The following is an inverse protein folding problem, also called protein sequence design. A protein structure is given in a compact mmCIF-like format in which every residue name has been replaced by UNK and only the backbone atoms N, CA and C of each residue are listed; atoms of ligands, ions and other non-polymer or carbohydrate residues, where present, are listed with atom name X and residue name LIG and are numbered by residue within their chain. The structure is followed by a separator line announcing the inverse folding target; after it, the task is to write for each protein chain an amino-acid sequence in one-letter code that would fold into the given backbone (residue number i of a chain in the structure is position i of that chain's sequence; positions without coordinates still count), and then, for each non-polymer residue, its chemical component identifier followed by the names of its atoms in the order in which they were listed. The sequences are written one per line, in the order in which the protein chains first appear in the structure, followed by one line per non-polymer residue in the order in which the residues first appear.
data_IF_708018181375
#
_entry.id   IF_708018181375
#
_cell.length_a   1.000
_cell.length_b   1.000
_cell.length_c   1.000
_cell.angle_alpha   90.00
_cell.angle_beta   90.00
_cell.angle_gamma   90.00
#
_symmetry.space_group_name_H-M   'P 1'
#
loop_
_entity.id
_entity.type
_entity.pdbx_description
1 polymer ?
#
# COMPACT_ATOMS: atom_id res chain seq x y z
N UNK A 1 -7.67 -21.16 64.74
CA UNK A 1 -9.16 -20.50 63.61
C UNK A 1 -9.41 -19.60 62.69
N UNK A 2 -9.22 -20.33 61.35
CA UNK A 2 -9.49 -19.78 60.21
C UNK A 2 -10.47 -20.49 59.65
N UNK A 3 -12.27 -20.11 59.55
CA UNK A 3 -13.12 -20.57 58.96
C UNK A 3 -13.02 -20.87 57.15
N UNK A 4 -13.12 -21.73 56.68
CA UNK A 4 -13.39 -22.01 55.19
C UNK A 4 -14.77 -22.01 55.10
N UNK A 5 -14.92 -21.70 54.00
CA UNK A 5 -15.92 -21.88 52.83
C UNK A 5 -16.57 -21.01 51.74
N UNK A 6 -16.77 -21.50 50.29
CA UNK A 6 -16.81 -20.67 49.45
C UNK A 6 -18.10 -20.22 48.78
N UNK A 7 -18.45 -19.29 47.72
CA UNK A 7 -19.85 -19.19 47.18
C UNK A 7 -19.35 -18.78 46.18
N UNK A 8 -19.74 -19.56 44.98
CA UNK A 8 -20.42 -18.76 43.18
C UNK A 8 -21.64 -18.56 43.56
N UNK A 9 -21.78 -17.23 42.09
CA UNK A 9 -23.15 -16.75 41.32
C UNK A 9 -22.82 -16.06 40.78
N UNK A 10 -22.70 -15.99 38.76
CA UNK A 10 -23.30 -16.74 38.22
C UNK A 10 -23.71 -16.02 36.94
N UNK A 11 -23.90 -17.28 36.02
CA UNK A 11 -23.56 -16.79 34.54
C UNK A 11 -25.09 -15.80 33.80
N UNK A 12 -24.83 -16.38 32.62
CA UNK A 12 -26.30 -15.01 31.95
C UNK A 12 -25.83 -14.01 31.00
N UNK A 13 -25.36 -13.69 29.76
CA UNK A 13 -26.25 -14.75 28.47
C UNK A 13 -25.18 -14.05 27.31
N UNK A 14 -25.68 -14.68 26.52
CA UNK A 14 -25.10 -14.89 24.98
C UNK A 14 -24.63 -13.83 23.98
N UNK A 15 -23.84 -14.17 23.00
CA UNK A 15 -24.39 -13.66 21.78
C UNK A 15 -23.26 -14.41 20.90
N UNK A 16 -23.43 -14.81 19.94
CA UNK A 16 -23.14 -16.10 18.95
C UNK A 16 -22.90 -14.83 17.50
N UNK A 17 -21.30 -14.78 17.96
CA UNK A 17 -20.84 -14.37 16.30
C UNK A 17 -20.50 -15.29 15.35
N UNK A 18 -20.60 -15.70 14.23
CA UNK A 18 -20.31 -16.50 13.29
C UNK A 18 -19.14 -16.62 12.82
N UNK A 19 -18.99 -18.07 13.41
CA UNK A 19 -17.27 -18.71 13.36
C UNK A 19 -17.04 -19.10 11.27
N UNK A 20 -16.27 -18.21 10.91
CA UNK A 20 -15.46 -18.26 9.65
C UNK A 20 -14.88 -19.50 9.70
N UNK A 21 -15.22 -19.91 8.80
CA UNK A 21 -14.81 -21.69 8.52
C UNK A 21 -12.99 -21.60 8.77
N UNK A 22 -12.27 -22.58 9.03
CA UNK A 22 -10.81 -22.29 9.20
C UNK A 22 -10.49 -22.66 7.84
N UNK A 23 -10.12 -21.63 6.77
CA UNK A 23 -9.07 -22.10 5.71
C UNK A 23 -8.88 -20.95 4.83
N UNK A 24 -9.10 -19.81 5.20
CA UNK A 24 -9.17 -18.40 4.27
C UNK A 24 -7.57 -17.67 5.23
N UNK A 25 -7.27 -18.01 6.46
CA UNK A 25 -6.26 -16.90 6.57
C UNK A 25 -4.94 -17.62 6.34
N UNK A 26 -4.53 -18.99 5.69
CA UNK A 26 -3.30 -19.81 5.65
C UNK A 26 -3.31 -19.91 4.01
N UNK A 27 -3.87 -19.28 3.31
CA UNK A 27 -3.92 -18.84 1.96
C UNK A 27 -3.01 -17.58 1.19
N UNK A 28 -3.41 -16.39 2.43
CA UNK A 28 -3.06 -15.05 2.53
C UNK A 28 -1.86 -14.95 2.69
N UNK A 29 -1.57 -15.62 4.15
CA UNK A 29 -0.04 -15.58 4.74
C UNK A 29 0.74 -16.19 3.92
N UNK A 30 0.53 -17.44 3.33
CA UNK A 30 1.61 -17.77 2.15
C UNK A 30 1.66 -17.21 1.04
N UNK A 31 1.02 -16.03 0.26
CA UNK A 31 1.40 -14.85 -0.35
C UNK A 31 2.21 -14.09 -0.23
N UNK A 32 1.92 -13.52 0.81
CA UNK A 32 2.76 -12.47 1.30
C UNK A 32 4.44 -13.04 1.64
N UNK A 33 4.35 -13.85 2.48
CA UNK A 33 5.20 -14.89 2.55
C UNK A 33 5.95 -15.13 1.61
N UNK A 34 5.73 -15.90 0.88
CA UNK A 34 6.19 -16.43 -0.56
C UNK A 34 7.06 -14.85 -1.59
N UNK A 35 5.94 -14.01 -1.03
CA UNK A 35 6.67 -12.88 -2.40
C UNK A 35 7.65 -12.36 -1.76
N UNK A 36 8.04 -11.86 -0.20
CA UNK A 36 8.80 -11.70 0.24
C UNK A 36 10.25 -12.69 0.89
N UNK A 37 10.13 -13.69 0.06
CA UNK A 37 11.24 -14.94 -0.18
C UNK A 37 11.62 -14.68 -1.56
N UNK A 38 10.48 -14.62 -2.51
CA UNK A 38 10.95 -14.51 -3.81
C UNK A 38 11.75 -13.76 -4.32
N UNK A 39 12.24 -12.68 -3.31
CA UNK A 39 13.40 -11.23 -4.18
C UNK A 39 14.43 -11.97 -4.38
N UNK A 40 14.38 -12.17 -5.99
CA UNK A 40 16.00 -12.62 -6.58
C UNK A 40 16.02 -11.16 -7.41
N UNK A 41 17.21 -10.70 -6.05
CA UNK A 41 17.80 -9.64 -6.11
C UNK A 41 18.28 -9.09 -7.61
N UNK A 42 18.82 -10.44 -8.13
CA UNK A 42 19.28 -10.01 -10.03
C UNK A 42 18.53 -10.30 -11.16
N UNK A 43 17.66 -11.08 -10.72
CA UNK A 43 16.04 -11.01 -11.95
C UNK A 43 15.63 -9.75 -12.55
N UNK A 44 15.32 -8.86 -11.33
CA UNK A 44 14.55 -7.81 -11.45
C UNK A 44 14.80 -6.78 -12.13
N UNK A 45 16.54 -6.46 -12.45
CA UNK A 45 16.89 -5.69 -13.22
C UNK A 45 16.51 -5.38 -14.67
N UNK A 46 15.46 -6.25 -15.17
CA UNK A 46 14.58 -6.10 -16.53
C UNK A 46 13.44 -6.57 -16.14
N UNK A 47 12.96 -6.61 -15.29
CA UNK A 47 10.90 -6.90 -15.81
C UNK A 47 10.83 -5.55 -16.02
N UNK A 48 10.35 -5.58 -17.75
CA UNK A 48 9.45 -4.37 -18.21
C UNK A 48 8.64 -3.44 -17.23
N UNK A 49 9.44 -2.11 -16.81
CA UNK A 49 8.65 -1.51 -15.83
C UNK A 49 7.28 -0.87 -16.31
N UNK A 50 7.39 -0.90 -17.84
CA UNK A 50 6.33 -0.82 -18.62
C UNK A 50 5.02 -1.73 -18.25
N UNK A 51 6.07 -3.04 -18.29
CA UNK A 51 4.78 -4.01 -18.20
C UNK A 51 4.58 -4.11 -16.85
N UNK A 52 5.03 -4.65 -15.69
CA UNK A 52 5.20 -3.79 -14.04
C UNK A 52 4.03 -2.48 -14.19
N UNK A 53 4.53 -1.67 -14.50
CA UNK A 53 3.15 -0.37 -14.50
C UNK A 53 2.05 -1.03 -15.19
N UNK A 54 2.05 -1.60 -16.31
CA UNK A 54 0.10 -1.94 -17.17
C UNK A 54 -0.71 -3.17 -16.32
N UNK A 55 1.05 -4.01 -15.32
CA UNK A 55 0.11 -5.26 -14.90
C UNK A 55 -0.43 -4.99 -12.84
N UNK A 56 -0.27 -3.49 -12.64
CA UNK A 56 -0.12 -2.94 -11.53
C UNK A 56 -1.28 -3.10 -11.06
N UNK A 57 -1.61 -3.75 -9.98
CA UNK A 57 -3.28 -3.79 -9.34
C UNK A 57 -4.32 -4.17 -10.46
N UNK A 58 -4.19 -5.39 -11.42
CA UNK A 58 -4.48 -5.80 -12.82
C UNK A 58 -4.79 -5.05 -13.34
N UNK A 59 -4.84 -3.69 -13.45
CA UNK A 59 -5.63 -2.46 -14.24
C UNK A 59 -4.52 -1.51 -14.56
N UNK A 60 -3.11 -1.47 -14.09
CA UNK A 60 -2.25 -0.27 -14.56
C UNK A 60 -2.50 0.65 -13.60
N UNK A 61 -0.87 1.47 -13.31
CA UNK A 61 -0.95 2.48 -12.49
C UNK A 61 -1.84 3.66 -12.85
N UNK A 62 -2.22 4.10 -13.59
CA UNK A 62 -3.09 5.45 -14.40
C UNK A 62 -4.23 5.01 -14.21
N UNK A 63 -4.80 3.56 -14.08
CA UNK A 63 -6.42 3.55 -13.60
C UNK A 63 -6.41 3.30 -12.05
N UNK A 64 -5.29 2.86 -11.82
CA UNK A 64 -5.48 3.09 -9.69
C UNK A 64 -5.19 4.49 -9.42
N UNK A 65 -4.83 5.13 -10.22
CA UNK A 65 -4.36 6.41 -9.03
C UNK A 65 -5.65 7.32 -9.56
N UNK A 66 -6.83 6.67 -10.72
CA UNK A 66 -7.91 7.36 -10.57
C UNK A 66 -9.01 6.59 -10.03
N UNK A 67 -8.73 5.64 -9.89
CA UNK A 67 -9.54 4.68 -8.82
C UNK A 67 -9.40 5.05 -7.07
N UNK A 68 -8.31 5.70 -6.71
CA UNK A 68 -7.81 5.95 -5.46
C UNK A 68 -8.46 7.64 -5.44
N UNK A 69 -8.42 8.32 -6.31
CA UNK A 69 -8.96 9.78 -6.21
C UNK A 69 -9.87 9.68 -6.32
N UNK A 70 -10.98 8.52 -6.55
CA UNK A 70 -12.25 8.29 -6.09
C UNK A 70 -12.67 8.09 -4.41
N UNK A 71 -12.00 7.55 -4.17
CA UNK A 71 -11.86 7.06 -2.22
C UNK A 71 -11.44 8.37 -2.13
N UNK A 72 -10.70 9.54 -1.89
CA UNK A 72 -9.55 10.51 -1.57
C UNK A 72 -10.49 11.45 -1.03
N UNK A 73 -11.73 11.48 -1.38
CA UNK A 73 -12.61 12.32 -1.01
C UNK A 73 -13.51 12.47 0.69
N UNK A 74 -13.31 10.94 0.77
CA UNK A 74 -13.63 10.62 2.43
C UNK A 74 -12.47 9.57 3.32
N UNK A 75 -11.38 9.81 2.49
CA UNK A 75 -10.28 8.68 2.92
C UNK A 75 -9.05 9.30 2.55
N UNK A 76 -8.46 9.41 3.95
CA UNK A 76 -7.12 10.49 3.96
C UNK A 76 -6.02 9.35 3.26
N UNK A 77 -6.08 8.16 3.97
CA UNK A 77 -5.46 7.05 3.70
C UNK A 77 -4.98 7.06 2.17
N UNK A 78 -6.54 7.16 1.50
CA UNK A 78 -6.30 6.71 -0.32
C UNK A 78 -5.42 7.80 -0.41
N UNK A 79 -5.98 9.14 -0.06
CA UNK A 79 -4.99 10.60 -0.56
C UNK A 79 -3.26 9.69 -0.56
N UNK A 80 -2.99 9.80 0.56
CA UNK A 80 -1.65 9.31 0.89
C UNK A 80 -0.87 7.98 0.22
N UNK A 81 -1.91 6.90 0.06
CA UNK A 81 -1.42 5.76 -1.22
C UNK A 81 -1.37 6.04 -2.69
N UNK A 82 -2.69 7.09 -2.70
CA UNK A 82 -2.34 8.33 -4.23
C UNK A 82 -1.25 8.96 -4.53
N UNK A 83 -0.70 9.75 -3.54
CA UNK A 83 0.54 10.07 -3.66
C UNK A 83 1.84 9.37 -3.56
N UNK A 84 2.06 8.26 -2.86
CA UNK A 84 3.06 7.35 -3.20
C UNK A 84 3.04 7.10 -4.04
N UNK A 85 1.70 6.66 -5.11
CA UNK A 85 1.98 6.16 -6.52
C UNK A 85 2.50 6.78 -7.32
N UNK A 86 2.20 8.29 -7.28
CA UNK A 86 2.84 9.69 -8.05
C UNK A 86 4.15 9.91 -7.61
N UNK A 87 4.80 9.28 -6.36
CA UNK A 87 6.02 10.10 -6.34
C UNK A 87 6.63 8.83 -6.96
N UNK A 88 6.55 7.66 -7.14
CA UNK A 88 7.26 6.22 -7.92
C UNK A 88 6.98 6.41 -9.08
N UNK A 89 5.79 7.01 -10.05
CA UNK A 89 5.26 6.98 -11.30
C UNK A 89 6.47 8.20 -11.71
N UNK A 90 6.98 9.34 -11.54
CA UNK A 90 7.71 10.00 -11.51
C UNK A 90 9.01 9.36 -11.21
N UNK A 91 9.55 9.38 -10.32
CA UNK A 91 10.91 8.37 -10.33
C UNK A 91 11.14 7.62 -11.29
N UNK A 92 9.80 6.37 -11.69
CA UNK A 92 10.30 5.85 -12.51
C UNK A 92 10.54 6.96 -14.27
N UNK A 93 9.63 7.72 -14.38
CA UNK A 93 9.83 8.54 -15.58
C UNK A 93 11.32 8.91 -15.44
N UNK A 94 11.97 9.90 -14.61
CA UNK A 94 13.13 10.36 -14.74
C UNK A 94 13.52 9.33 -15.11
N UNK A 95 14.11 8.64 -14.74
CA UNK A 95 15.03 7.11 -14.92
C UNK A 95 14.60 6.75 -16.40
N UNK A 96 13.44 6.65 -17.25
CA UNK A 96 13.50 6.53 -18.54
C UNK A 96 13.63 7.54 -19.32
N UNK A 97 13.59 8.85 -18.95
CA UNK A 97 13.83 10.31 -20.06
C UNK A 97 14.63 10.59 -19.41
N UNK A 98 15.86 10.90 -20.75
CA UNK A 98 17.04 12.17 -20.56
C UNK A 98 16.62 13.33 -20.64
N UNK A 99 17.63 13.97 -20.27
CA UNK A 99 17.77 15.59 -20.46
C UNK A 99 16.70 16.48 -19.68
N UNK A 100 15.85 17.36 -20.45
CA UNK A 100 15.27 18.51 -19.50
C UNK A 100 14.41 17.69 -19.37
N UNK A 101 13.49 17.00 -19.70
CA UNK A 101 12.20 15.93 -19.28
C UNK A 101 13.00 15.12 -18.03
N UNK A 102 14.28 14.75 -17.69
CA UNK A 102 14.38 14.00 -16.90
C UNK A 102 13.98 14.93 -15.54
N UNK A 103 14.83 15.82 -15.69
CA UNK A 103 15.13 16.90 -14.67
C UNK A 103 13.34 17.79 -14.16
N UNK A 104 12.20 17.79 -15.40
CA UNK A 104 11.15 18.44 -14.79
C UNK A 104 10.92 16.84 -14.03
N UNK A 105 10.76 15.68 -14.28
CA UNK A 105 10.35 14.49 -13.42
C UNK A 105 11.31 14.48 -12.01
N UNK A 106 12.20 14.56 -11.86
CA UNK A 106 12.60 15.36 -10.45
C UNK A 106 12.31 15.91 -9.53
N UNK A 107 12.67 17.20 -9.94
CA UNK A 107 11.70 19.08 -9.98
C UNK A 107 10.06 18.27 -9.68
N UNK A 108 9.21 17.08 -10.17
CA UNK A 108 8.16 16.87 -9.84
C UNK A 108 7.84 15.78 -8.35
N UNK A 109 8.73 15.16 -8.44
CA UNK A 109 9.16 14.03 -7.56
C UNK A 109 9.01 15.25 -6.01
N UNK A 110 10.04 16.06 -6.26
CA UNK A 110 10.39 16.40 -5.26
C UNK A 110 9.17 17.59 -4.44
N UNK A 111 8.11 17.81 -5.39
CA UNK A 111 6.85 18.66 -5.15
C UNK A 111 5.42 17.84 -4.57
N UNK A 112 6.00 16.28 -5.02
CA UNK A 112 4.73 15.23 -4.83
C UNK A 112 5.51 15.51 -3.21
N UNK A 113 7.06 14.96 -2.90
CA UNK A 113 7.71 14.48 -1.60
C UNK A 113 7.24 15.63 -0.63
N UNK A 114 7.22 16.86 -0.81
CA UNK A 114 6.71 18.11 0.05
C UNK A 114 5.21 18.29 -0.12
N UNK A 115 4.36 17.70 -0.86
CA UNK A 115 2.88 17.24 -0.55
C UNK A 115 2.87 15.86 0.61
N UNK A 116 3.18 15.08 0.32
CA UNK A 116 2.77 13.98 1.19
C UNK A 116 3.32 13.95 2.90
N UNK A 117 4.48 14.97 2.98
CA UNK A 117 4.87 15.59 4.81
C UNK A 117 3.55 15.79 5.20
N UNK A 118 2.73 16.57 5.35
CA UNK A 118 1.53 16.61 6.39
C UNK A 118 0.76 15.72 6.21
N UNK A 119 0.42 14.50 5.01
CA UNK A 119 -0.04 13.62 5.26
C UNK A 119 0.40 12.78 6.67
N UNK A 120 2.00 12.39 6.17
CA UNK A 120 2.51 11.78 7.10
C UNK A 120 2.68 12.39 8.20
N UNK A 121 2.52 13.67 8.61
CA UNK A 121 1.91 13.88 10.19
C UNK A 121 0.14 13.36 10.65
N UNK A 122 -0.63 13.35 9.73
CA UNK A 122 -1.90 13.35 10.35
C UNK A 122 -2.13 12.24 10.84
N UNK A 123 -1.53 10.90 9.45
CA UNK A 123 -1.65 9.72 9.82
C UNK A 123 -0.64 8.90 10.83
N UNK A 124 -0.05 10.18 11.73
CA UNK A 124 1.13 9.61 12.57
C UNK A 124 1.88 8.62 12.02
N UNK A 125 2.69 8.70 10.94
CA UNK A 125 3.45 7.58 10.24
C UNK A 125 5.04 8.34 10.66
N UNK A 126 5.63 6.70 10.26
CA UNK A 126 7.30 7.12 10.85
C UNK A 126 7.65 7.42 9.69
N UNK A 127 8.38 8.60 9.36
CA UNK A 127 9.18 9.20 8.13
C UNK A 127 10.13 10.36 8.64
N UNK A 128 11.00 10.43 7.63
CA UNK A 128 12.22 11.32 7.68
C UNK A 128 13.16 11.13 6.18
N UNK A 129 13.90 12.16 6.45
CA UNK A 129 15.30 12.19 5.52
C UNK A 129 16.64 11.69 6.34
N UNK A 130 17.22 10.88 5.58
CA UNK A 130 18.95 10.70 5.87
C UNK A 130 19.92 10.84 4.99
N UNK A 131 20.97 11.10 5.23
CA UNK A 131 22.16 11.26 4.15
C UNK A 131 22.73 9.92 4.11
N UNK A 132 22.76 9.42 2.51
CA UNK A 132 23.33 8.09 2.17
C UNK A 132 24.48 8.59 1.37
N UNK A 133 25.78 8.31 2.83
CA UNK A 133 26.97 8.69 2.04
C UNK A 133 28.02 7.98 0.66
N UNK A 134 27.00 6.53 0.65
CA UNK A 134 27.52 5.84 0.08
C UNK A 134 26.90 5.76 -1.87
N UNK A 135 26.20 6.86 -2.01
CA UNK A 135 25.72 7.04 -3.07
C UNK A 135 26.26 8.20 -4.06
N UNK A 136 27.05 8.28 -4.92
CA UNK A 136 27.77 8.99 -5.47
C UNK A 136 27.70 10.82 -5.80
N UNK A 137 26.22 10.74 -6.32
CA UNK A 137 25.88 12.02 -6.96
C UNK A 137 24.09 13.04 -6.28
N UNK A 138 23.56 11.70 -5.55
CA UNK A 138 22.36 11.97 -5.01
C UNK A 138 22.12 11.20 -3.44
N UNK A 139 22.45 12.28 -2.17
CA UNK A 139 22.86 11.85 -1.24
C UNK A 139 21.41 11.71 -0.22
N UNK A 140 20.58 12.43 -0.26
CA UNK A 140 19.35 12.73 0.51
C UNK A 140 18.46 11.44 -0.25
N UNK A 141 17.89 10.85 0.47
CA UNK A 141 16.98 9.82 0.62
C UNK A 141 15.61 10.59 1.65
N UNK A 142 14.72 10.26 1.21
CA UNK A 142 13.57 10.10 2.57
C UNK A 142 12.54 8.59 2.51
N UNK A 143 12.12 8.76 3.51
CA UNK A 143 11.62 7.32 4.16
C UNK A 143 10.26 7.36 4.67
N UNK A 144 9.13 6.77 4.59
CA UNK A 144 8.35 6.39 5.19
C UNK A 144 7.82 4.80 5.05
N UNK A 145 7.31 4.97 6.81
CA UNK A 145 6.61 3.74 7.00
C UNK A 145 5.27 3.65 7.46
N UNK A 146 4.44 2.49 6.32
CA UNK A 146 3.66 2.17 6.34
C UNK A 146 3.14 0.94 6.62
N UNK A 147 2.57 0.32 8.13
CA UNK A 147 2.13 -0.88 8.28
C UNK A 147 3.56 -1.97 8.48
N UNK A 148 4.83 -1.53 8.89
CA UNK A 148 5.80 -1.91 8.66
C UNK A 148 6.50 -2.20 7.49
N UNK A 149 6.26 -1.38 6.57
CA UNK A 149 6.65 -1.67 5.01
C UNK A 149 7.51 0.15 4.85
N UNK A 150 8.65 -0.28 4.68
CA UNK A 150 9.84 1.08 4.59
C UNK A 150 9.66 1.57 2.79
N UNK A 151 9.27 2.60 3.01
CA UNK A 151 9.23 3.07 1.11
C UNK A 151 10.40 3.78 1.48
N UNK A 152 11.05 3.96 0.51
CA UNK A 152 12.13 5.08 0.12
C UNK A 152 12.56 5.88 -1.30
N UNK A 153 12.75 6.94 -1.42
CA UNK A 153 13.28 7.78 -2.42
C UNK A 153 14.60 8.44 -2.23
N UNK A 154 15.56 8.50 -3.37
CA UNK A 154 16.57 9.37 -3.28
C UNK A 154 16.15 10.46 -3.76
N UNK A 155 16.61 11.83 -3.53
CA UNK A 155 15.73 12.92 -4.57
C UNK A 155 16.80 14.20 -4.35
N UNK A 156 16.85 15.45 -4.90
CA UNK A 156 18.07 16.22 -5.28
C UNK A 156 17.87 17.28 -4.54
N UNK A 157 16.56 17.88 -4.85
CA UNK A 157 16.24 19.00 -3.82
C UNK A 157 16.30 19.17 -2.40
N UNK A 158 15.85 20.28 -1.80
CA UNK A 158 15.38 20.42 -0.15
C UNK A 158 13.89 20.30 -0.11
N UNK A 159 14.17 19.66 1.00
CA UNK A 159 12.48 19.55 1.68
C UNK A 159 12.26 20.33 2.55
N UNK A 160 11.13 20.74 3.39
CA UNK A 160 11.01 21.47 4.52
C UNK A 160 10.40 20.78 5.46
N UNK A 161 10.48 21.10 6.56
CA UNK A 161 9.68 20.28 7.59
C UNK A 161 9.57 18.90 7.37
N UNK A 162 10.94 18.46 7.24
CA UNK A 162 10.91 16.66 6.99
C UNK A 162 11.77 16.65 8.45
N UNK A 163 11.58 15.47 9.72
CA UNK A 163 12.73 14.91 10.95
C UNK A 163 13.62 14.68 9.66
N UNK A 164 14.74 14.21 10.85
CA UNK A 164 15.73 13.43 11.00
C UNK A 164 14.91 11.59 10.95
N UNK A 165 15.83 11.20 9.68
CA UNK A 165 14.95 9.68 10.17
C UNK A 165 15.72 8.39 10.81
N UNK A 166 15.44 8.12 11.80
CA UNK A 166 15.77 6.91 12.59
C UNK A 166 15.74 6.03 12.24
N UNK A 167 14.95 5.47 11.43
CA UNK A 167 14.85 3.89 11.37
C UNK A 167 16.02 3.31 11.00
N UNK A 168 16.26 2.19 10.41
CA UNK A 168 17.55 1.58 9.79
C UNK A 168 16.81 1.26 8.19
N UNK A 169 17.93 1.29 7.52
CA UNK A 169 16.82 0.79 6.24
C UNK A 169 17.27 -0.77 6.16
N UNK A 170 16.17 -0.86 5.31
CA UNK A 170 15.43 -2.54 5.11
C UNK A 170 16.14 -2.85 4.09
N UNK A 171 17.54 -2.46 3.25
CA UNK A 171 18.26 -3.39 2.67
C UNK A 171 17.62 -3.66 0.97
N UNK A 172 16.46 -3.11 0.92
CA UNK A 172 15.21 -3.83 -0.85
C UNK A 172 15.66 -2.58 -1.43
N UNK A 173 16.50 -3.00 -2.33
CA UNK A 173 16.50 -2.14 -3.73
C UNK A 173 15.53 -2.48 -4.95
N UNK A 174 15.06 -1.40 -5.52
CA UNK A 174 13.93 -1.41 -6.44
C UNK A 174 12.88 -2.27 -6.21
N UNK A 175 12.51 -1.97 -4.73
CA UNK A 175 11.04 -2.43 -4.14
C UNK A 175 9.75 -1.75 -3.79
N UNK A 176 9.91 -0.27 -4.45
CA UNK A 176 9.39 0.74 -3.89
C UNK A 176 7.72 0.18 -5.09
N UNK A 177 7.61 -0.06 -6.10
CA UNK A 177 6.63 -0.16 -6.82
C UNK A 177 5.58 -0.81 -6.05
N UNK A 178 6.05 -2.42 -6.20
CA UNK A 178 6.14 -3.74 -5.39
C UNK A 178 5.13 -3.11 -3.90
N UNK A 179 5.95 -2.87 -3.40
CA UNK A 179 5.54 -2.13 -1.96
C UNK A 179 4.39 -1.56 -1.65
N UNK A 180 4.27 -0.54 -2.82
CA UNK A 180 2.79 0.25 -2.98
C UNK A 180 1.59 -0.72 -3.73
N UNK A 181 2.21 -1.34 -4.38
CA UNK A 181 0.94 -2.30 -5.02
C UNK A 181 0.46 -3.36 -4.12
N UNK A 182 1.06 -3.43 -2.92
CA UNK A 182 0.62 -4.36 -2.03
C UNK A 182 -0.03 -3.59 -0.64
N UNK A 183 0.39 -2.67 -0.52
CA UNK A 183 -0.71 -1.43 0.26
C UNK A 183 -1.62 -1.24 -0.04
N UNK A 184 -1.62 -0.88 -1.36
CA UNK A 184 -2.95 -0.74 -1.92
C UNK A 184 -4.01 -1.16 -1.83
N UNK A 185 -3.44 -2.65 -2.40
CA UNK A 185 -4.37 -3.75 -2.55
C UNK A 185 -4.83 -4.75 -1.13
N UNK A 186 -4.10 -4.43 0.16
CA UNK A 186 -4.46 -5.04 1.55
C UNK A 186 -6.08 -3.65 2.05
N UNK A 187 -5.62 -2.54 1.46
CA UNK A 187 -6.44 -1.79 1.78
C UNK A 187 -7.80 -1.50 0.69
N UNK A 188 -7.89 -1.89 -0.72
CA UNK A 188 -8.58 -1.31 -1.65
C UNK A 188 -8.98 -3.03 -2.15
N UNK A 189 -8.82 -4.21 -1.54
CA UNK A 189 -8.90 -5.11 -2.75
C UNK A 189 -9.69 -5.58 -3.85
N UNK A 190 -10.46 -4.78 -4.17
CA UNK A 190 -11.68 -4.43 -4.82
C UNK A 190 -11.15 -3.36 -6.16
N UNK A 191 -10.04 -2.63 -5.72
CA UNK A 191 -9.46 -1.17 -6.49
C UNK A 191 -9.13 -1.97 -8.13
N UNK A 192 -9.28 -2.86 -8.00
CA UNK A 192 -9.50 -3.42 -9.66
C UNK A 192 -11.10 -3.86 -10.45
N UNK A 193 -11.93 -3.69 -9.79
CA UNK A 193 -13.27 -3.99 -9.90
C UNK A 193 -14.33 -2.93 -10.08
N UNK A 194 -15.26 -2.59 -11.23
CA UNK A 194 -15.75 -1.66 -11.28
C UNK A 194 -17.31 -1.75 -10.78
N UNK A 195 -17.89 -0.82 -10.22
CA UNK A 195 -18.54 -0.64 -8.85
C UNK A 195 -19.97 -1.56 -9.59
N UNK A 196 -20.17 -1.50 -10.64
CA UNK A 196 -21.06 -2.59 -10.70
C UNK A 196 -21.04 -4.05 -11.05
N UNK A 197 -19.85 -4.42 -10.94
CA UNK A 197 -18.59 -6.00 -10.48
C UNK A 197 -19.24 -6.07 -9.34
N UNK A 198 -18.80 -5.04 -7.85
CA UNK A 198 -19.47 -5.39 -7.00
C UNK A 198 -20.69 -5.46 -6.17
N UNK A 199 -21.93 -5.24 -7.11
CA UNK A 199 -23.05 -5.34 -7.30
C UNK A 199 -23.82 -6.38 -7.43
N UNK A 200 -23.17 -6.96 -8.59
CA UNK A 200 -23.39 -8.60 -9.35
C UNK A 200 -22.83 -9.61 -7.99
N UNK A 201 -21.80 -9.50 -7.63
CA UNK A 201 -21.64 -10.12 -6.59
C UNK A 201 -22.15 -11.12 -5.28
N UNK A 202 -23.02 -9.83 -4.62
CA UNK A 202 -24.04 -9.52 -3.87
C UNK A 202 -25.27 -9.75 -4.03
N UNK A 203 -25.71 -10.12 -5.01
CA UNK A 203 -27.20 -10.81 -5.36
C UNK A 203 -26.82 -12.88 -5.62
N UNK A 204 -27.62 -12.84 -4.42
CA UNK A 204 -27.95 -14.26 -4.74
C UNK A 204 -28.68 -14.98 -6.37
N UNK A 205 -28.17 -15.91 -6.60
CA UNK A 205 -29.09 -16.69 -8.01
C UNK A 205 -30.16 -15.93 -8.02
N UNK A 206 -31.09 -15.31 -8.77
CA UNK A 206 -32.36 -15.30 -8.43
C UNK A 206 -33.14 -16.45 -9.13
N UNK A 207 -33.92 -16.71 -7.70
CA UNK A 207 -34.80 -18.08 -7.65
C UNK A 207 -35.56 -18.17 -9.02
N UNK A 208 -35.08 -19.02 -9.31
CA UNK A 208 -35.95 -19.28 -10.61
C UNK A 208 -37.71 -19.11 -10.64
N UNK A 209 -38.26 -18.74 -11.46
CA UNK A 209 -40.02 -18.33 -11.27
C UNK A 209 -40.83 -19.95 -10.99
N UNK A 210 -41.51 -19.71 -9.72
CA UNK A 210 -42.12 -20.60 -9.42
C UNK A 210 -43.20 -20.84 -10.37
N UNK A 211 -43.64 -22.18 -10.95
CA UNK A 211 -44.20 -22.61 -11.60
C UNK A 211 -45.61 -22.34 -11.41
N UNK A 212 -46.27 -21.34 -12.18
CA UNK A 212 -47.84 -20.76 -12.22
C UNK A 212 -48.80 -21.89 -11.49
N UNK A 213 -49.08 -22.63 -10.66
CA UNK A 213 -50.23 -23.52 -10.54
C UNK A 213 -51.40 -23.75 -11.45
N UNK A 214 -51.80 -24.20 -11.48
CA UNK A 214 -52.59 -24.81 -13.32
C UNK A 214 -54.37 -25.03 -12.52
#
# INVERSE_FOLDING_TARGET
MKINIPIQLGALESSNSPQLPPNEKNQIKTRGEAMQKSIDHQNFRIMDIDKARKDFCSIGTRKTKVRLKSYSRSDLYATFLKLLLEIEDSNLNAQKYPGYTKLAYYQEKTELLQSIIPLCHRLKLRFGIRSNSNHKSVKKVFFVEVENIQICWHYIDELYNVPLYEGEWDGLQNSTLGKIEYLILQSYPFINLKKWQLTKNLLPPSSKPIPKPK
#
